data_IF_002377040679
#
_entry.id   IF_002377040679
#
_cell.length_a   1.000
_cell.length_b   1.000
_cell.length_c   1.000
_cell.angle_alpha   90.00
_cell.angle_beta   90.00
_cell.angle_gamma   90.00
#
_symmetry.space_group_name_H-M   'P 1'
#
loop_
_entity.id
_entity.type
_entity.pdbx_description
1 polymer ?
#
# COMPACT_ATOMS: atom_id res chain seq x y z
N UNK A 1 9.37 -3.42 -10.89
CA UNK A 1 8.54 -2.81 -11.88
C UNK A 1 7.81 -3.56 -13.18
N UNK A 2 7.18 -3.54 -13.73
CA UNK A 2 6.65 -3.33 -14.94
C UNK A 2 7.53 -2.53 -16.30
N UNK A 3 7.21 -2.94 -17.48
CA UNK A 3 8.06 -2.39 -18.28
C UNK A 3 6.72 -0.71 -18.27
N UNK A 4 5.94 -0.35 -18.08
CA UNK A 4 5.88 0.62 -17.67
C UNK A 4 6.02 1.93 -16.26
N UNK A 5 6.69 1.10 -15.74
CA UNK A 5 7.32 1.33 -13.83
C UNK A 5 5.79 1.35 -12.84
N UNK A 6 5.26 0.86 -12.71
CA UNK A 6 4.02 0.05 -12.18
C UNK A 6 4.95 -0.47 -11.26
N UNK A 7 5.02 -0.48 -10.11
CA UNK A 7 4.59 -0.73 -9.00
C UNK A 7 3.58 -1.93 -8.89
N UNK A 8 3.60 -3.39 -8.25
CA UNK A 8 2.92 -4.68 -7.59
C UNK A 8 1.55 -3.57 -7.08
N UNK A 9 1.71 -2.57 -6.07
CA UNK A 9 0.92 -1.45 -5.76
C UNK A 9 0.13 -0.56 -6.85
N UNK A 10 0.26 -0.04 -7.82
CA UNK A 10 -0.01 0.53 -8.89
C UNK A 10 -1.29 -0.67 -9.55
N UNK A 11 -0.71 -2.00 -9.73
CA UNK A 11 -1.65 -3.06 -10.16
C UNK A 11 -3.08 -3.11 -9.40
N UNK A 12 -2.63 -3.30 -7.99
CA UNK A 12 -3.33 -3.81 -6.87
C UNK A 12 -4.40 -2.45 -6.74
N UNK A 13 -4.23 -0.96 -7.04
CA UNK A 13 -5.13 -0.13 -6.75
C UNK A 13 -5.88 -0.16 -8.50
N UNK A 14 -5.30 -0.39 -9.43
CA UNK A 14 -5.99 -0.66 -11.07
C UNK A 14 -7.02 -1.48 -10.43
N UNK A 15 -7.13 -2.60 -9.80
CA UNK A 15 -8.11 -3.36 -9.82
C UNK A 15 -8.84 -3.65 -8.56
N UNK A 16 -8.57 -1.99 -7.52
CA UNK A 16 -9.73 -2.05 -6.85
C UNK A 16 -9.52 -2.88 -5.59
N UNK A 17 -7.74 -3.56 -5.20
CA UNK A 17 -7.81 -4.83 -4.71
C UNK A 17 -7.64 -3.83 -3.13
N UNK A 18 -8.48 -4.01 -2.09
CA UNK A 18 -8.20 -3.30 -1.02
C UNK A 18 -7.41 -4.29 -0.18
N UNK A 19 -7.64 -5.73 0.09
CA UNK A 19 -6.76 -6.64 0.77
C UNK A 19 -5.86 -6.70 0.43
N UNK A 20 -5.28 -6.40 -0.87
CA UNK A 20 -3.86 -6.65 -1.93
C UNK A 20 -3.24 -5.38 -1.09
N UNK A 21 -3.75 -4.01 -0.91
CA UNK A 21 -3.27 -3.06 -1.12
C UNK A 21 -3.38 -2.70 0.58
N UNK A 22 -3.76 -3.47 1.23
CA UNK A 22 -3.30 -3.27 2.89
C UNK A 22 -2.07 -4.30 3.07
N UNK A 23 -2.27 -5.33 2.34
CA UNK A 23 -1.10 -6.16 2.78
C UNK A 23 0.09 -5.43 1.98
N UNK A 24 0.17 -5.00 0.63
CA UNK A 24 1.79 -4.06 0.14
C UNK A 24 2.00 -2.94 0.76
N UNK A 25 0.94 -2.06 1.69
CA UNK A 25 1.49 -0.86 2.23
C UNK A 25 2.32 -0.97 3.64
N UNK A 26 1.47 -2.44 4.68
CA UNK A 26 1.92 -2.81 5.68
C UNK A 26 3.33 -3.10 5.44
N UNK A 27 3.82 -2.83 7.25
CA UNK A 27 5.64 -2.52 6.93
C UNK A 27 6.23 -4.25 6.91
N UNK A 28 7.12 -4.42 6.37
CA UNK A 28 7.86 -5.90 6.17
C UNK A 28 8.06 -6.22 8.52
N UNK A 29 7.99 -7.41 8.68
CA UNK A 29 8.14 -7.68 9.89
C UNK A 29 9.72 -8.01 9.81
N UNK A 30 10.25 -7.25 10.49
CA UNK A 30 11.78 -7.34 11.02
C UNK A 30 11.86 -8.23 12.40
N UNK A 31 12.32 -9.07 12.38
CA UNK A 31 12.36 -10.07 13.85
C UNK A 31 13.21 -9.78 15.14
N UNK A 32 13.87 -8.36 14.91
CA UNK A 32 14.86 -7.93 15.27
C UNK A 32 15.55 -7.17 16.90
N UNK A 33 13.46 -6.92 17.21
CA UNK A 33 13.38 -6.84 18.59
C UNK A 33 12.00 -7.07 19.13
N UNK A 34 11.45 -8.32 19.67
CA UNK A 34 10.82 -8.69 20.08
C UNK A 34 9.75 -7.70 21.57
N UNK A 35 10.71 -6.39 21.97
CA UNK A 35 9.76 -6.19 22.93
C UNK A 35 9.47 -4.89 23.50
N UNK A 36 9.03 -4.43 21.68
CA UNK A 36 7.61 -3.24 22.31
C UNK A 36 6.60 -3.30 21.98
N UNK A 37 5.78 -4.37 21.81
CA UNK A 37 4.04 -3.98 21.88
C UNK A 37 3.56 -3.31 22.47
N UNK A 38 3.30 -2.09 21.80
CA UNK A 38 2.48 -0.95 21.96
C UNK A 38 1.06 -1.65 20.89
N UNK A 39 0.34 -2.70 21.46
CA UNK A 39 -0.81 -3.02 20.81
C UNK A 39 -1.81 -1.56 21.41
N UNK A 40 -2.46 -0.88 20.43
CA UNK A 40 -3.41 -0.76 20.16
C UNK A 40 -4.39 -0.72 19.00
N UNK A 41 -4.84 -1.99 19.15
CA UNK A 41 -6.30 -2.01 18.90
C UNK A 41 -7.05 -0.94 18.12
N UNK A 42 -7.46 -1.60 16.28
CA UNK A 42 -8.36 -1.98 16.20
C UNK A 42 -8.39 -2.09 14.62
N UNK A 43 -8.65 -3.48 14.02
CA UNK A 43 -9.27 -3.52 12.59
C UNK A 43 -8.41 -4.15 11.80
N UNK A 44 -8.15 -5.84 11.95
CA UNK A 44 -7.66 -6.58 10.49
C UNK A 44 -6.37 -6.84 10.63
N UNK A 45 -5.31 -6.89 11.46
CA UNK A 45 -3.95 -6.97 11.47
C UNK A 45 -3.41 -8.16 11.32
N UNK A 46 -2.99 -7.61 9.44
CA UNK A 46 -1.89 -8.44 8.96
C UNK A 46 -0.24 -7.82 9.85
N UNK A 47 -0.08 -9.06 10.30
CA UNK A 47 1.07 -8.86 11.51
C UNK A 47 2.29 -8.56 10.44
N UNK A 48 2.46 -8.46 9.29
CA UNK A 48 3.36 -8.15 8.12
C UNK A 48 2.58 -7.94 6.94
N UNK A 49 3.55 -7.46 6.25
CA UNK A 49 3.44 -7.04 4.85
C UNK A 49 4.52 -7.06 4.04
N UNK A 50 4.50 -6.17 2.93
CA UNK A 50 5.36 -6.36 1.76
C UNK A 50 6.40 -4.95 1.84
N UNK A 51 5.91 -3.76 2.40
CA UNK A 51 6.52 -2.53 2.92
C UNK A 51 6.80 -1.65 1.16
N UNK A 52 5.88 -1.78 0.58
CA UNK A 52 5.83 -1.37 -1.09
C UNK A 52 5.82 0.23 -0.45
N UNK A 53 6.54 1.30 -0.86
CA UNK A 53 6.61 2.47 -0.91
C UNK A 53 5.49 3.32 -1.45
N UNK A 54 4.72 3.84 -1.23
CA UNK A 54 3.46 4.21 -2.29
C UNK A 54 3.63 6.14 -3.38
N UNK A 55 4.71 6.10 -2.56
CA UNK A 55 5.16 7.47 -3.20
C UNK A 55 6.20 6.94 -3.97
N UNK A 56 6.21 5.47 -4.74
CA UNK A 56 6.76 5.10 -6.04
C UNK A 56 5.68 5.77 -7.29
N UNK A 57 6.96 5.88 -8.30
CA UNK A 57 6.14 6.47 -9.27
C UNK A 57 6.17 5.89 -11.08
N UNK A 58 5.33 5.83 -11.38
CA UNK A 58 5.84 5.20 -12.90
C UNK A 58 6.56 6.17 -13.94
N UNK A 59 6.88 5.46 -15.13
CA UNK A 59 7.86 6.44 -15.78
C UNK A 59 7.15 7.30 -16.49
N UNK A 60 5.56 7.67 -16.73
CA UNK A 60 4.73 9.27 -16.39
C UNK A 60 4.72 9.63 -15.24
N UNK A 61 5.43 9.30 -14.19
CA UNK A 61 5.35 10.32 -12.67
C UNK A 61 3.88 10.21 -12.07
N UNK A 62 3.11 9.03 -12.74
CA UNK A 62 2.09 8.84 -11.57
C UNK A 62 2.22 7.68 -10.57
N UNK A 63 1.59 8.24 -9.40
CA UNK A 63 2.13 7.09 -8.41
C UNK A 63 0.46 6.68 -7.83
N UNK A 64 0.35 5.82 -7.51
CA UNK A 64 -0.79 4.66 -6.60
C UNK A 64 -1.53 5.74 -5.90
N UNK A 65 -1.71 6.77 -5.48
CA UNK A 65 -2.51 7.58 -5.38
C UNK A 65 -3.11 8.46 -6.37
N UNK A 66 -2.42 8.99 -7.57
CA UNK A 66 -2.78 9.49 -8.31
C UNK A 66 -3.89 8.99 -9.06
N UNK A 67 -3.65 7.33 -9.63
CA UNK A 67 -4.31 6.42 -10.28
C UNK A 67 -5.62 6.30 -9.09
N UNK A 68 -5.72 6.14 -8.10
CA UNK A 68 -6.69 6.17 -7.16
C UNK A 68 -7.89 7.16 -7.20
N UNK A 69 -7.20 8.72 -7.58
CA UNK A 69 -8.28 9.90 -7.50
C UNK A 69 -8.38 10.12 -9.00
N UNK A 70 -7.83 9.42 -10.20
CA UNK A 70 -8.78 8.98 -11.40
C UNK A 70 -9.65 8.28 -11.63
N UNK A 71 -9.71 7.47 -10.80
CA UNK A 71 -11.03 6.52 -10.92
C UNK A 71 -12.05 6.65 -9.73
N UNK A 72 -11.96 7.61 -8.75
CA UNK A 72 -12.45 8.21 -7.42
C UNK A 72 -12.70 6.88 -6.71
N UNK A 73 -12.08 6.23 -6.33
CA UNK A 73 -11.85 5.12 -5.47
C UNK A 73 -11.70 5.74 -3.95
N UNK A 74 -12.49 6.66 -3.53
CA UNK A 74 -12.14 7.06 -2.25
C UNK A 74 -11.87 6.49 -0.96
N UNK A 75 -12.11 5.37 -1.00
CA UNK A 75 -12.03 4.12 -0.17
C UNK A 75 -10.49 3.99 -0.35
N UNK A 76 -9.90 4.01 -1.36
CA UNK A 76 -8.04 3.32 -1.52
C UNK A 76 -7.47 4.75 -1.60
N UNK A 77 -7.81 5.79 -1.43
CA UNK A 77 -7.46 7.40 -1.66
C UNK A 77 -7.09 7.47 0.04
N UNK A 78 -8.43 7.43 0.77
CA UNK A 78 -7.99 7.82 2.14
C UNK A 78 -7.22 6.05 2.94
N UNK A 79 -6.91 5.22 2.15
CA UNK A 79 -6.11 4.43 2.81
C UNK A 79 -4.27 4.97 2.30
N UNK A 80 -4.02 5.46 1.07
CA UNK A 80 -2.91 6.05 0.25
C UNK A 80 -2.28 7.48 1.23
N UNK A 81 -3.28 8.18 1.47
CA UNK A 81 -3.01 9.53 1.83
C UNK A 81 -2.71 9.31 3.58
N UNK A 82 -2.44 8.25 4.26
CA UNK A 82 -1.75 8.25 5.64
C UNK A 82 0.17 8.39 5.57
#
# INVERSE_FOLDING_TARGET
MDEEGRSALHVAVTHRQLNSIKFLISPIYNDENPHDKKINVEETELEYGAGVDPKCRTIWGTSALDEAKLRHFDDIVLLLEK
#
